data_IF_077047529529
#
_entry.id   IF_077047529529
#
_cell.length_a   1.000
_cell.length_b   1.000
_cell.length_c   1.000
_cell.angle_alpha   90.00
_cell.angle_beta   90.00
_cell.angle_gamma   90.00
#
_symmetry.space_group_name_H-M   'P 1'
#
loop_
_entity.id
_entity.type
_entity.pdbx_description
1 polymer ?
#
# COMPACT_ATOMS: atom_id res chain seq x y z
N UNK A 1 5.69 17.37 26.81
CA UNK A 1 4.59 16.67 26.34
C UNK A 1 4.72 14.74 25.46
N UNK A 2 4.82 13.84 25.75
CA UNK A 2 4.68 12.74 25.26
C UNK A 2 5.49 13.00 23.70
N UNK A 3 6.70 12.11 24.17
CA UNK A 3 7.19 11.99 23.27
C UNK A 3 7.33 9.87 23.00
N UNK A 4 7.25 9.85 24.13
CA UNK A 4 7.43 8.18 23.81
C UNK A 4 5.76 7.28 22.67
N UNK A 5 5.25 8.10 22.55
CA UNK A 5 3.74 7.40 21.91
C UNK A 5 4.08 7.13 20.48
N UNK A 6 4.84 7.99 19.61
CA UNK A 6 5.04 7.95 18.33
C UNK A 6 5.56 6.24 18.12
N UNK A 7 6.52 5.95 18.56
CA UNK A 7 7.38 4.54 18.46
C UNK A 7 6.78 3.46 18.43
N UNK A 8 5.54 3.37 18.93
CA UNK A 8 5.03 2.25 19.54
C UNK A 8 2.99 2.26 18.04
N UNK A 9 2.80 3.49 18.20
CA UNK A 9 2.08 3.74 16.76
C UNK A 9 2.71 3.38 15.39
N UNK A 10 3.60 3.60 15.57
CA UNK A 10 4.45 2.96 13.79
C UNK A 10 4.32 1.75 13.93
N UNK A 11 4.84 1.37 14.81
CA UNK A 11 4.76 -0.37 14.77
C UNK A 11 3.88 -1.12 14.91
N UNK A 12 3.11 -0.72 15.58
CA UNK A 12 1.15 -0.93 15.49
C UNK A 12 1.09 -1.08 13.99
N UNK A 13 0.82 0.73 13.63
CA UNK A 13 0.57 0.75 11.78
C UNK A 13 0.92 -0.46 10.74
N UNK A 14 2.29 -0.79 11.00
CA UNK A 14 3.27 -1.97 10.32
C UNK A 14 2.76 -3.10 10.22
N UNK A 15 1.75 -3.30 11.72
CA UNK A 15 1.43 -4.73 11.88
C UNK A 15 -0.24 -4.58 11.35
N UNK A 16 -0.97 -3.94 11.32
CA UNK A 16 -2.32 -3.79 11.67
C UNK A 16 -2.78 -2.45 10.34
N UNK A 17 -1.92 -1.77 9.77
CA UNK A 17 -2.20 -0.96 8.58
C UNK A 17 -2.51 0.10 9.59
N UNK A 18 -2.63 1.11 8.13
CA UNK A 18 -3.35 2.27 8.06
C UNK A 18 -4.89 2.68 7.70
N UNK A 19 -5.62 3.59 7.53
CA UNK A 19 -7.02 3.90 7.16
C UNK A 19 -6.80 4.30 5.44
N UNK A 20 -6.83 3.49 4.92
CA UNK A 20 -7.11 3.94 3.18
C UNK A 20 -8.21 4.01 2.34
N UNK A 21 -8.69 5.50 2.11
CA UNK A 21 -9.62 5.76 1.28
C UNK A 21 -9.49 4.74 -0.31
N UNK A 22 -10.51 4.18 -0.73
CA UNK A 22 -10.82 3.59 -2.06
C UNK A 22 -11.70 4.07 -2.51
N UNK A 23 -11.80 4.40 -4.03
CA UNK A 23 -12.31 4.68 -5.12
C UNK A 23 -12.36 3.90 -6.27
N UNK A 24 -13.76 2.90 -6.38
CA UNK A 24 -13.73 1.94 -7.18
C UNK A 24 -13.75 2.71 -8.48
N UNK A 25 -13.59 1.69 -9.36
CA UNK A 25 -14.31 2.21 -10.93
C UNK A 25 -16.36 2.56 -11.07
N UNK A 26 -16.83 2.20 -10.22
CA UNK A 26 -18.45 2.16 -10.20
C UNK A 26 -18.44 3.50 -9.48
N UNK A 27 -17.33 4.60 -8.76
CA UNK A 27 -17.96 5.28 -7.82
C UNK A 27 -18.04 5.17 -6.25
N UNK A 28 -17.88 4.02 -6.62
CA UNK A 28 -17.98 3.62 -4.83
C UNK A 28 -16.90 3.64 -3.99
N UNK A 29 -17.21 4.72 -2.90
CA UNK A 29 -15.96 5.28 -2.15
C UNK A 29 -15.93 4.39 -0.35
N UNK A 30 -15.27 3.71 -0.23
CA UNK A 30 -14.94 2.88 1.39
C UNK A 30 -13.53 3.32 1.45
N UNK A 31 -13.44 2.91 2.98
CA UNK A 31 -12.36 2.75 3.73
C UNK A 31 -12.03 1.76 4.15
N UNK A 32 -10.73 1.68 3.97
CA UNK A 32 -10.47 0.03 4.09
C UNK A 32 -8.95 0.49 5.18
N UNK A 33 -8.66 -1.12 5.90
CA UNK A 33 -7.83 -1.18 6.45
C UNK A 33 -6.31 -1.97 5.89
N UNK A 34 -5.23 -1.07 5.78
CA UNK A 34 -4.32 -2.40 4.80
C UNK A 34 -2.61 -1.29 5.44
N UNK A 35 -1.56 -1.76 4.81
CA UNK A 35 0.04 -1.29 5.29
C UNK A 35 0.10 -0.99 3.96
N UNK A 36 0.21 0.40 3.86
CA UNK A 36 0.65 1.13 2.49
C UNK A 36 2.33 1.37 2.50
N UNK A 37 2.80 1.13 1.66
CA UNK A 37 4.89 1.22 1.85
C UNK A 37 4.83 1.96 0.52
N UNK A 38 5.70 3.06 0.20
CA UNK A 38 6.14 3.61 -0.08
C UNK A 38 7.65 4.03 -0.22
N UNK A 39 8.42 2.88 0.25
CA UNK A 39 9.87 2.89 0.52
C UNK A 39 10.62 3.04 -1.59
N UNK A 40 11.59 3.32 -1.24
CA UNK A 40 12.46 3.32 -2.42
C UNK A 40 13.08 1.50 -2.35
N UNK A 41 13.12 1.20 -3.76
CA UNK A 41 13.60 -0.22 -3.82
C UNK A 41 14.87 0.06 -4.94
N UNK A 42 16.33 -0.17 -4.46
CA UNK A 42 17.28 -0.01 -5.23
C UNK A 42 16.79 -1.29 -6.29
N UNK A 43 17.06 -1.02 -7.41
CA UNK A 43 17.01 -2.17 -8.47
C UNK A 43 18.29 -1.50 -9.45
N UNK A 44 19.03 -2.93 -9.55
CA UNK A 44 19.60 -2.86 -10.91
C UNK A 44 19.32 -2.71 -11.91
N UNK A 45 20.05 -0.77 -12.36
CA UNK A 45 19.65 -0.82 -13.75
C UNK A 45 20.39 -1.37 -14.83
N UNK A 46 20.20 -1.50 -16.05
CA UNK A 46 20.51 -1.92 -17.28
C UNK A 46 21.55 -1.43 -17.48
N UNK A 47 22.59 0.04 -16.83
CA UNK A 47 23.82 0.11 -16.90
C UNK A 47 24.52 0.04 -16.07
N UNK A 48 24.21 -1.14 -14.99
CA UNK A 48 25.53 -2.02 -13.83
C UNK A 48 24.76 -0.59 -12.76
N UNK A 49 24.52 0.22 -12.86
CA UNK A 49 23.62 1.55 -11.20
C UNK A 49 22.61 1.22 -10.84
N UNK A 50 22.51 1.39 -9.52
CA UNK A 50 21.26 1.11 -8.78
C UNK A 50 20.67 2.05 -9.39
N UNK A 51 19.11 2.16 -9.35
CA UNK A 51 18.36 2.87 -9.92
C UNK A 51 17.21 2.69 -8.52
N UNK A 52 16.86 3.76 -8.00
CA UNK A 52 15.59 4.20 -7.30
C UNK A 52 14.67 4.12 -7.69
N UNK A 53 14.21 2.65 -7.49
CA UNK A 53 12.64 2.90 -8.30
C UNK A 53 11.62 3.06 -6.94
N UNK A 54 10.41 3.95 -6.81
CA UNK A 54 9.25 4.15 -6.06
C UNK A 54 8.03 2.85 -6.69
N UNK A 55 7.99 2.09 -5.81
CA UNK A 55 7.31 0.94 -6.05
C UNK A 55 6.19 0.99 -4.87
N UNK A 56 5.56 2.07 -5.13
CA UNK A 56 4.10 1.99 -3.91
C UNK A 56 3.56 0.75 -3.80
N UNK A 57 3.28 0.12 -2.40
CA UNK A 57 2.47 -0.93 -2.42
C UNK A 57 1.15 -0.99 -0.97
N UNK A 58 0.20 -1.66 -1.70
CA UNK A 58 -0.97 -2.06 -0.55
C UNK A 58 -1.22 -3.08 0.16
N UNK A 59 -0.64 -3.94 1.19
CA UNK A 59 -0.78 -4.82 1.21
C UNK A 59 -2.54 -4.59 2.49
N UNK A 60 -3.20 -5.73 2.13
CA UNK A 60 -4.57 -5.72 2.54
C UNK A 60 -5.32 -7.24 3.00
N UNK A 61 -6.03 -8.06 3.55
CA UNK A 61 -6.50 -8.84 4.11
C UNK A 61 -7.07 -9.45 2.29
N UNK A 62 -7.24 -10.84 2.08
CA UNK A 62 -7.69 -11.57 0.79
C UNK A 62 -8.98 -11.07 0.63
N UNK A 63 -10.22 -11.05 1.59
CA UNK A 63 -11.34 -10.57 1.64
C UNK A 63 -11.31 -9.34 0.94
N UNK A 64 -10.38 -8.44 0.99
CA UNK A 64 -10.28 -7.29 0.88
C UNK A 64 -10.01 -7.25 -1.08
N UNK A 65 -10.65 -7.12 -1.98
CA UNK A 65 -10.63 -7.35 -3.30
C UNK A 65 -10.55 -6.15 -3.56
N UNK A 66 -9.71 -5.36 -4.88
CA UNK A 66 -9.18 -4.31 -4.83
C UNK A 66 -9.04 -4.74 -6.40
N UNK A 67 -9.70 -4.04 -7.42
CA UNK A 67 -9.36 -3.62 -8.75
C UNK A 67 -8.56 -3.30 -9.79
N UNK A 68 -7.93 -3.35 -10.99
CA UNK A 68 -6.73 -2.91 -10.86
C UNK A 68 -8.03 -1.70 -11.88
N UNK A 69 -7.59 -0.47 -11.85
CA UNK A 69 -7.81 0.77 -11.90
C UNK A 69 -8.55 1.46 -10.77
N UNK A 70 -8.61 0.95 -9.58
CA UNK A 70 -8.75 1.36 -8.73
C UNK A 70 -8.30 2.67 -8.23
N UNK A 71 -8.85 3.51 -7.63
CA UNK A 71 -7.69 4.20 -6.69
C UNK A 71 -8.12 4.43 -5.31
N UNK A 72 -6.44 4.91 -4.76
CA UNK A 72 -6.12 4.37 -3.58
C UNK A 72 -5.45 5.67 -2.82
N UNK A 73 -6.52 6.43 -1.72
CA UNK A 73 -5.13 7.65 -1.14
C UNK A 73 -5.31 7.02 0.49
N UNK A 74 -4.25 7.19 0.74
CA UNK A 74 -3.72 6.59 2.15
C UNK A 74 -4.10 7.53 3.04
N UNK A 75 -4.43 7.42 4.16
CA UNK A 75 -4.23 8.70 5.05
C UNK A 75 -2.92 9.21 5.45
N UNK A 76 -1.99 8.57 5.67
CA UNK A 76 -0.66 8.44 5.83
C UNK A 76 0.28 10.09 4.25
N UNK A 77 -0.10 10.08 2.88
CA UNK A 77 0.08 10.74 2.29
C UNK A 77 -1.01 11.01 1.77
N UNK A 78 -1.56 11.88 2.75
CA UNK A 78 -3.15 12.64 2.21
C UNK A 78 -2.66 13.44 1.04
N UNK A 79 -3.60 13.93 -0.06
CA UNK A 79 -3.93 14.20 -1.74
C UNK A 79 -2.50 13.47 -2.71
N UNK A 80 -2.12 12.34 -2.21
CA UNK A 80 -1.33 11.34 -3.28
C UNK A 80 -2.42 10.83 -3.17
N UNK A 81 -2.86 10.72 -4.69
CA UNK A 81 -3.38 9.30 -5.16
C UNK A 81 -3.07 8.33 -6.20
N UNK A 82 -3.24 7.03 -5.68
CA UNK A 82 -2.35 6.02 -6.65
C UNK A 82 -3.84 4.91 -7.41
N UNK A 83 -3.17 4.49 -8.50
CA UNK A 83 -3.99 3.63 -8.93
C UNK A 83 -3.25 2.30 -8.70
N UNK A 84 -4.50 1.14 -8.59
CA UNK A 84 -4.19 -0.19 -8.68
C UNK A 84 -3.76 -0.72 -10.09
N UNK A 85 -2.31 -1.25 -10.08
CA UNK A 85 -1.87 -2.17 -10.92
C UNK A 85 -1.81 -3.15 -11.70
N UNK A 86 -1.54 -3.92 -10.35
CA UNK A 86 -1.38 -5.64 -10.19
C UNK A 86 -1.28 -5.66 -8.72
N UNK A 87 -1.88 -7.46 -8.85
CA UNK A 87 -2.45 -7.45 -7.22
C UNK A 87 -2.06 -9.14 -7.02
N UNK A 88 -0.99 -9.42 -6.88
CA UNK A 88 -0.32 -10.60 -6.16
C UNK A 88 -0.71 -11.62 -4.57
N UNK A 89 -1.29 -12.59 -4.56
CA UNK A 89 -1.36 -13.20 -3.46
C UNK A 89 0.06 -13.60 -2.36
N UNK A 90 0.21 -13.14 -1.33
CA UNK A 90 1.18 -13.70 -0.72
C UNK A 90 1.18 -15.06 -0.42
N UNK A 91 2.64 -15.63 -0.98
CA UNK A 91 2.90 -17.15 -0.63
C UNK A 91 2.63 -17.89 0.62
N UNK A 92 2.06 -17.23 1.81
CA UNK A 92 2.28 -17.42 2.79
C UNK A 92 1.19 -18.59 3.12
N UNK A 93 0.71 -19.78 3.94
CA UNK A 93 0.25 -20.61 3.56
C UNK A 93 -1.25 -20.51 5.31
N UNK A 94 -0.88 -19.31 5.49
CA UNK A 94 -1.68 -18.97 6.74
C UNK A 94 -3.37 -18.77 6.20
N UNK A 95 -3.92 -18.73 7.63
CA UNK A 95 -5.23 -18.47 7.37
C UNK A 95 -5.39 -17.00 7.30
N UNK A 96 -4.44 -16.18 7.87
CA UNK A 96 -4.78 -14.63 7.26
C UNK A 96 -3.91 -14.57 6.28
N UNK A 97 -4.39 -14.75 4.99
CA UNK A 97 -3.98 -14.62 3.49
C UNK A 97 -4.03 -12.87 3.47
N UNK A 98 -2.98 -12.64 2.81
CA UNK A 98 -2.40 -11.09 2.39
C UNK A 98 -2.26 -10.99 0.71
N UNK A 99 -3.01 -10.25 0.10
CA UNK A 99 -2.83 -9.76 -0.96
C UNK A 99 -1.85 -8.42 -1.02
N UNK A 100 -0.70 -8.40 -1.60
CA UNK A 100 -0.04 -6.80 -2.37
C UNK A 100 -0.33 -6.19 -3.21
N UNK A 101 -0.90 -5.18 -3.21
CA UNK A 101 -1.08 -4.67 -4.94
C UNK A 101 -0.42 -3.92 -4.87
N UNK A 102 0.31 -3.64 -6.08
CA UNK A 102 1.20 -2.81 -6.66
C UNK A 102 0.45 -1.50 -7.14
N UNK A 103 1.22 -0.19 -6.33
CA UNK A 103 0.59 0.87 -6.88
C UNK A 103 1.12 2.00 -7.70
N UNK A 104 0.67 3.06 -8.82
CA UNK A 104 1.20 3.94 -9.22
C UNK A 104 0.64 5.30 -9.10
N UNK A 105 1.55 6.02 -8.60
CA UNK A 105 1.61 7.63 -8.52
C UNK A 105 0.60 8.27 -9.62
N UNK A 106 -0.89 8.63 -9.45
CA UNK A 106 -1.52 9.79 -10.36
C UNK A 106 -0.99 10.91 -10.71
N UNK A 107 -0.37 11.11 -11.83
CA UNK A 107 0.29 12.19 -12.31
C UNK A 107 -0.65 13.83 -12.35
#
# INVERSE_FOLDING_TARGET
MSHFFDGMAGLLNDLFGDPVLITRANGDVGTIQGVFRRDPIEVAGDDGFPVLVMSPTLKVPQTTRLAFGDLVEPSIAPGARFVVKSGEPSPSPSADRMVVYELELEP
#
